data_IF_693711244544
#
_entry.id   IF_693711244544
#
_cell.length_a   1.000
_cell.length_b   1.000
_cell.length_c   1.000
_cell.angle_alpha   90.00
_cell.angle_beta   90.00
_cell.angle_gamma   90.00
#
_symmetry.space_group_name_H-M   'P 1'
#
loop_
_entity.id
_entity.type
_entity.pdbx_description
1 polymer ?
#
# COMPACT_ATOMS: atom_id res chain seq x y z
N UNK A 1 9.91 -4.52 7.40
CA UNK A 1 8.61 -5.99 7.13
C UNK A 1 10.05 -7.10 6.31
N UNK A 2 10.42 -8.22 7.42
CA UNK A 2 11.54 -9.10 6.48
C UNK A 2 11.59 -9.81 5.75
N UNK A 3 10.40 -9.90 4.85
CA UNK A 3 10.67 -10.35 3.53
C UNK A 3 9.21 -9.83 2.31
N UNK A 4 9.08 -8.72 2.89
CA UNK A 4 7.68 -7.60 2.30
C UNK A 4 8.17 -6.74 1.48
N UNK A 5 8.13 -6.81 0.34
CA UNK A 5 8.28 -5.97 -0.54
C UNK A 5 7.92 -4.17 -0.87
N UNK A 6 8.37 -3.19 -0.37
CA UNK A 6 6.99 -2.46 -0.30
C UNK A 6 7.44 -1.25 -1.29
N UNK A 7 7.10 -0.73 -2.42
CA UNK A 7 7.27 0.41 -3.51
C UNK A 7 6.37 1.41 -3.16
N UNK A 8 6.78 2.30 -2.86
CA UNK A 8 5.92 3.70 -2.93
C UNK A 8 6.30 4.80 -4.16
N UNK A 9 5.08 4.76 -4.77
CA UNK A 9 5.73 5.77 -5.98
C UNK A 9 4.38 7.11 -6.09
N UNK A 10 4.90 8.05 -5.97
CA UNK A 10 3.99 9.27 -5.80
C UNK A 10 4.16 10.48 -7.19
N UNK A 11 3.18 10.13 -7.52
CA UNK A 11 2.70 11.00 -9.01
C UNK A 11 2.22 12.99 -8.59
N UNK A 12 2.06 13.62 -9.40
CA UNK A 12 1.30 15.13 -9.55
C UNK A 12 0.17 14.67 -9.05
N UNK A 13 -0.52 13.89 -9.43
CA UNK A 13 -2.41 13.17 -9.25
C UNK A 13 -2.58 12.64 -7.81
N UNK A 14 -1.61 11.03 -8.04
CA UNK A 14 -1.97 10.22 -7.38
C UNK A 14 -0.98 9.47 -6.48
N UNK A 15 -0.93 8.74 -5.10
CA UNK A 15 0.15 7.77 -4.84
C UNK A 15 -0.38 6.63 -4.88
N UNK A 16 0.18 5.83 -5.40
CA UNK A 16 0.41 4.21 -5.53
C UNK A 16 1.42 3.80 -4.53
N UNK A 17 0.91 2.98 -3.76
CA UNK A 17 1.38 2.31 -2.78
C UNK A 17 1.68 0.55 -3.07
N UNK A 18 2.78 0.09 -3.77
CA UNK A 18 2.18 -1.79 -3.99
C UNK A 18 3.41 -2.44 -2.58
N UNK A 19 2.42 -3.28 -2.29
CA UNK A 19 2.98 -4.05 -0.95
C UNK A 19 3.03 -5.46 -1.74
N UNK A 20 4.41 -6.12 -1.85
CA UNK A 20 4.21 -7.74 -2.19
C UNK A 20 5.15 -8.27 -1.38
N UNK A 21 4.35 -9.68 -1.14
CA UNK A 21 5.43 -10.92 -0.12
C UNK A 21 5.07 -11.90 -0.76
N UNK A 22 6.10 -12.73 -1.42
CA UNK A 22 6.52 -13.60 -1.90
C UNK A 22 6.11 -15.20 -1.18
N UNK A 23 5.48 -14.96 0.18
CA UNK A 23 6.14 -16.31 0.80
C UNK A 23 4.43 -16.37 1.85
N UNK A 24 4.30 -15.15 2.08
CA UNK A 24 2.57 -15.03 3.03
C UNK A 24 1.71 -13.91 2.13
N UNK A 25 0.69 -14.24 2.06
CA UNK A 25 -0.07 -12.91 2.42
C UNK A 25 0.33 -11.66 3.00
N UNK A 26 0.08 -10.45 2.59
CA UNK A 26 0.13 -9.23 3.30
C UNK A 26 -0.80 -9.06 4.27
N UNK A 27 -1.06 -9.27 5.49
CA UNK A 27 -1.95 -8.77 6.41
C UNK A 27 -2.62 -7.17 6.53
N UNK A 28 -3.73 -6.86 6.92
CA UNK A 28 -4.35 -5.97 6.88
C UNK A 28 -3.61 -4.62 7.83
N UNK A 29 -2.82 -5.70 8.95
CA UNK A 29 -1.81 -4.88 10.02
C UNK A 29 -0.79 -3.86 8.81
N UNK A 30 -0.14 -4.98 8.43
CA UNK A 30 0.92 -4.40 7.97
C UNK A 30 0.22 -3.56 6.33
N UNK A 31 -0.60 -3.55 5.78
CA UNK A 31 -1.33 -2.49 5.21
C UNK A 31 -1.59 -1.14 5.92
N UNK A 32 -2.10 -1.64 6.51
CA UNK A 32 -2.26 0.20 7.87
C UNK A 32 -1.18 0.39 8.21
N UNK A 33 0.11 -0.15 8.65
CA UNK A 33 0.59 0.71 9.23
C UNK A 33 2.18 0.90 7.74
N UNK A 34 1.92 0.58 6.86
CA UNK A 34 2.48 1.13 5.91
C UNK A 34 2.03 1.93 4.92
N UNK A 35 0.47 1.91 5.27
CA UNK A 35 -0.25 3.41 4.45
C UNK A 35 -0.08 4.82 5.37
N UNK A 36 -0.23 4.90 6.88
CA UNK A 36 0.26 5.52 7.73
C UNK A 36 1.34 6.09 7.91
N UNK A 37 2.60 5.19 7.78
CA UNK A 37 3.94 5.54 7.93
C UNK A 37 4.33 6.49 6.28
N UNK A 38 4.10 5.82 5.38
CA UNK A 38 4.27 6.64 3.30
C UNK A 38 3.62 7.27 3.75
N UNK A 39 2.16 7.35 3.43
CA UNK A 39 1.37 8.24 3.10
C UNK A 39 0.58 9.19 4.00
N UNK A 40 0.65 8.91 5.03
CA UNK A 40 0.39 10.17 6.57
C UNK A 40 -1.37 10.59 5.92
N UNK A 41 -1.87 10.03 4.94
CA UNK A 41 -3.11 10.32 4.48
C UNK A 41 -3.98 9.42 5.45
N UNK A 42 -5.60 10.29 5.40
CA UNK A 42 -6.47 9.25 5.95
C UNK A 42 -6.94 7.98 4.61
N UNK A 43 -7.48 6.75 4.97
CA UNK A 43 -7.60 5.49 4.41
C UNK A 43 -8.93 5.81 3.55
N UNK A 44 -9.95 7.02 3.88
CA UNK A 44 -11.37 7.22 3.30
C UNK A 44 -11.41 7.64 2.02
N UNK A 45 -10.11 7.79 1.60
CA UNK A 45 -9.84 7.57 -0.25
C UNK A 45 -9.08 6.80 -1.11
N UNK A 46 -8.46 5.84 -0.09
CA UNK A 46 -7.68 4.74 -0.44
C UNK A 46 -8.44 3.47 -1.50
N UNK A 47 -7.71 3.40 -2.58
CA UNK A 47 -8.28 2.12 -3.29
C UNK A 47 -7.75 1.42 -3.23
N UNK A 48 -8.23 -0.01 -2.63
CA UNK A 48 -6.92 -0.79 -2.27
C UNK A 48 -7.65 -2.04 -3.25
N UNK A 49 -6.47 -2.78 -3.73
CA UNK A 49 -6.56 -3.98 -4.79
C UNK A 49 -5.92 -5.19 -4.19
N UNK A 50 -6.11 -6.26 -3.93
CA UNK A 50 -6.01 -7.62 -3.39
C UNK A 50 -5.51 -9.13 -4.62
N UNK A 51 -4.34 -9.22 -5.00
CA UNK A 51 -4.19 -9.86 -6.10
C UNK A 51 -2.57 -10.74 -5.60
N UNK A 52 -3.27 -12.48 -5.10
CA UNK A 52 -2.16 -13.29 -4.76
C UNK A 52 -0.91 -12.81 -4.22
N UNK A 53 -1.36 -12.06 -3.28
CA UNK A 53 0.38 -12.07 -2.11
C UNK A 53 0.61 -10.54 -2.72
N UNK A 54 -0.09 -9.75 -3.34
CA UNK A 54 0.20 -8.43 -3.82
C UNK A 54 -0.81 -7.52 -3.46
N UNK A 55 -0.51 -6.36 -2.65
CA UNK A 55 -1.55 -5.50 -2.46
C UNK A 55 -1.08 -4.17 -3.53
N UNK A 56 -2.08 -3.55 -3.56
CA UNK A 56 -2.00 -2.48 -4.55
C UNK A 56 -2.66 -1.16 -3.84
N UNK A 57 -2.30 -0.58 -3.56
CA UNK A 57 -3.16 0.82 -3.07
C UNK A 57 -2.35 2.13 -3.72
N UNK A 58 -3.80 2.73 -4.40
CA UNK A 58 -3.54 3.84 -4.98
C UNK A 58 -4.82 4.93 -4.18
N UNK A 59 -4.15 6.25 -3.99
CA UNK A 59 -4.51 7.41 -3.37
C UNK A 59 -4.37 8.64 -4.08
N UNK A 60 -5.96 8.77 -4.53
CA UNK A 60 -5.56 10.62 -4.93
C UNK A 60 -5.28 11.19 -4.35
N UNK A 61 -4.26 11.85 -4.65
CA UNK A 61 -3.81 13.54 -4.24
C UNK A 61 -5.04 14.60 -4.07
N UNK A 62 -5.28 14.92 -3.25
CA UNK A 62 -6.20 16.06 -3.28
C UNK A 62 -5.10 17.35 -3.65
#
# INVERSE_FOLDING_TARGET
>A
MGNSRVVFKRNHQNEELIISNRHRAVSDDEISFTLNELAKNEQQDAKITRTNGVVEITLPIK
#
